data_IF_093184548607
#
_entry.id   IF_093184548607
#
_cell.length_a   1.000
_cell.length_b   1.000
_cell.length_c   1.000
_cell.angle_alpha   90.00
_cell.angle_beta   90.00
_cell.angle_gamma   90.00
#
_symmetry.space_group_name_H-M   'P 1'
#
loop_
_entity.id
_entity.type
_entity.pdbx_description
1 polymer ?
#
# COMPACT_ATOMS: atom_id res chain seq x y z
N UNK A 1 24.08 -7.25 -7.10
CA UNK A 1 23.48 -8.08 -7.83
C UNK A 1 22.58 -6.95 -8.51
N UNK A 2 22.28 -7.08 -9.75
CA UNK A 2 21.18 -5.87 -10.23
C UNK A 2 19.75 -6.96 -10.21
N UNK A 3 19.23 -6.20 -9.76
CA UNK A 3 17.69 -7.20 -9.40
C UNK A 3 16.74 -6.14 -10.66
N UNK A 4 16.64 -7.22 -12.25
CA UNK A 4 15.72 -6.84 -12.97
C UNK A 4 14.60 -6.71 -12.23
N UNK A 5 13.36 -5.97 -12.68
CA UNK A 5 12.04 -5.65 -12.09
C UNK A 5 11.48 -6.67 -13.10
N UNK A 6 11.26 -7.91 -12.15
CA UNK A 6 10.07 -8.57 -12.88
C UNK A 6 10.48 -10.16 -11.69
N UNK A 7 11.50 -10.19 -11.04
CA UNK A 7 12.13 -11.61 -10.58
C UNK A 7 12.02 -11.26 -8.73
N UNK A 8 11.55 -9.79 -7.98
CA UNK A 8 11.27 -9.69 -6.77
C UNK A 8 9.76 -10.77 -6.54
N UNK A 9 10.19 -11.60 -5.71
CA UNK A 9 8.53 -12.03 -4.98
C UNK A 9 8.58 -11.37 -3.77
N UNK A 10 7.08 -11.72 -3.18
CA UNK A 10 6.15 -10.40 -2.63
C UNK A 10 6.99 -10.51 -1.61
N UNK A 11 7.38 -11.59 -0.56
CA UNK A 11 8.51 -11.25 0.82
C UNK A 11 9.46 -10.34 0.70
N UNK A 12 10.06 -10.22 -0.77
CA UNK A 12 11.51 -9.67 -1.07
C UNK A 12 11.20 -7.93 -1.61
N UNK A 13 10.05 -8.02 -1.79
CA UNK A 13 9.35 -6.54 -2.19
C UNK A 13 9.13 -5.94 -0.35
N UNK A 14 8.02 -6.37 0.32
CA UNK A 14 8.07 -6.30 1.49
C UNK A 14 9.44 -6.03 2.29
N UNK A 15 10.49 -6.82 2.31
CA UNK A 15 11.97 -6.78 3.19
C UNK A 15 11.91 -5.52 2.38
N UNK A 16 12.65 -5.60 1.29
CA UNK A 16 13.11 -4.05 0.42
C UNK A 16 12.69 -2.59 0.81
N UNK A 17 10.95 -2.77 0.79
CA UNK A 17 10.23 -1.40 1.57
C UNK A 17 9.66 -1.23 3.10
N UNK A 18 10.43 -1.82 3.73
CA UNK A 18 10.50 -2.09 4.78
C UNK A 18 8.70 -2.12 5.58
N UNK A 19 7.66 -3.01 4.73
CA UNK A 19 6.50 -3.00 4.93
C UNK A 19 6.08 -3.93 6.13
N UNK A 20 5.11 -3.29 6.80
CA UNK A 20 4.47 -3.90 8.39
C UNK A 20 3.15 -3.98 7.65
N UNK A 21 2.27 -5.13 7.97
CA UNK A 21 0.95 -6.22 8.13
C UNK A 21 -0.05 -4.53 8.35
N UNK A 22 -0.75 -4.63 7.49
CA UNK A 22 -1.86 -3.56 7.56
C UNK A 22 -2.92 -4.08 8.43
N UNK A 23 -3.56 -3.45 9.36
CA UNK A 23 -4.87 -3.50 9.98
C UNK A 23 -5.93 -4.47 8.89
N UNK A 24 -6.19 -4.15 8.24
CA UNK A 24 -6.98 -4.19 7.16
C UNK A 24 -6.52 -5.53 6.31
N UNK A 25 -5.72 -6.18 6.48
CA UNK A 25 -4.57 -7.10 5.58
C UNK A 25 -3.62 -6.71 4.74
N UNK A 26 -2.91 -7.92 4.27
CA UNK A 26 -2.09 -7.48 3.69
C UNK A 26 -0.78 -6.69 4.30
N UNK A 27 -0.17 -6.02 3.19
CA UNK A 27 1.20 -5.13 3.91
C UNK A 27 1.15 -3.74 3.56
N UNK A 28 1.95 -3.19 4.10
CA UNK A 28 1.71 -1.06 3.79
C UNK A 28 3.32 -0.54 4.36
N UNK A 29 3.72 0.72 3.84
CA UNK A 29 4.58 1.57 4.55
C UNK A 29 4.07 2.70 3.73
N UNK A 30 4.20 3.54 4.89
CA UNK A 30 4.23 4.99 4.64
C UNK A 30 4.97 5.76 4.04
N UNK A 31 5.21 6.34 3.01
CA UNK A 31 6.10 6.58 1.56
C UNK A 31 6.24 8.42 1.91
N UNK A 32 4.82 9.05 1.98
CA UNK A 32 4.71 10.27 1.76
C UNK A 32 3.72 10.95 2.84
N UNK A 33 4.02 12.00 3.78
CA UNK A 33 2.71 12.88 4.35
C UNK A 33 3.00 13.88 3.87
N UNK A 34 1.90 14.84 3.95
CA UNK A 34 1.64 16.68 3.83
C UNK A 34 2.25 17.22 4.87
N UNK A 35 2.92 18.18 5.05
CA UNK A 35 2.97 18.98 6.23
C UNK A 35 1.22 19.81 6.82
N UNK A 36 1.13 19.93 8.02
CA UNK A 36 -0.05 19.80 8.29
C UNK A 36 0.29 21.27 9.68
N UNK A 37 -0.54 21.75 10.28
CA UNK A 37 -0.40 22.50 11.20
C UNK A 37 -0.79 21.54 12.58
N UNK A 38 -0.43 21.71 14.01
CA UNK A 38 -0.63 21.32 14.99
C UNK A 38 -2.13 20.79 15.05
N UNK A 39 -2.89 19.74 14.83
CA UNK A 39 -4.38 19.13 15.32
C UNK A 39 -4.93 19.13 13.84
N UNK A 40 -4.66 19.41 12.73
CA UNK A 40 -5.14 19.35 11.90
C UNK A 40 -4.63 18.31 10.96
N UNK A 41 -5.52 18.00 9.99
CA UNK A 41 -5.23 16.50 9.29
C UNK A 41 -4.39 16.78 7.92
N UNK A 42 -3.60 16.31 7.71
CA UNK A 42 -2.49 16.27 6.25
C UNK A 42 -3.50 16.53 5.11
N UNK A 43 -3.20 17.00 4.43
CA UNK A 43 -3.98 17.11 2.78
C UNK A 43 -3.58 15.72 2.13
N UNK A 44 -2.25 15.05 1.99
CA UNK A 44 -2.69 13.89 1.38
C UNK A 44 -1.42 12.85 1.61
N UNK A 45 -1.55 11.63 2.32
CA UNK A 45 -0.78 10.96 2.61
C UNK A 45 0.06 9.49 1.43
N UNK A 46 0.38 8.88 1.39
CA UNK A 46 0.68 7.97 0.21
C UNK A 46 1.54 6.88 0.76
N UNK A 47 1.08 5.57 0.49
CA UNK A 47 1.28 4.56 0.88
C UNK A 47 1.99 3.61 -0.13
N UNK A 48 2.96 2.50 -0.16
CA UNK A 48 2.81 1.27 -0.89
C UNK A 48 1.83 0.74 -0.20
N UNK A 49 1.11 -0.53 -0.63
CA UNK A 49 0.26 -1.18 -0.46
C UNK A 49 0.71 -2.91 -1.46
N UNK A 50 0.95 -4.01 -0.52
CA UNK A 50 0.42 -4.97 -1.43
C UNK A 50 0.47 -6.05 -0.55
N UNK A 51 -0.50 -7.03 -1.51
CA UNK A 51 -1.04 -7.99 -1.06
C UNK A 51 -0.10 -9.05 -1.82
N UNK A 52 0.17 -10.36 -0.93
CA UNK A 52 0.52 -11.38 -1.46
C UNK A 52 -0.75 -12.46 -2.04
N UNK A 53 -0.27 -13.70 -2.61
CA UNK A 53 -1.67 -14.77 -2.56
C UNK A 53 -1.93 -15.26 -1.98
N UNK A 54 -3.67 -15.26 -1.93
CA UNK A 54 -4.26 -15.79 -0.83
C UNK A 54 -4.38 -14.35 0.09
N UNK A 55 -4.07 -13.11 0.31
CA UNK A 55 -4.52 -12.36 1.25
C UNK A 55 -5.61 -10.98 0.15
N UNK A 56 -6.24 -10.36 1.55
CA UNK A 56 -7.52 -9.96 0.43
C UNK A 56 -6.91 -8.71 1.81
N UNK A 57 -7.34 -7.17 1.30
CA UNK A 57 -7.92 -6.02 2.21
C UNK A 57 -9.32 -6.10 2.65
N UNK A 58 -9.32 -6.53 3.65
CA UNK A 58 -11.36 -6.45 4.44
C UNK A 58 -11.77 -4.69 3.89
N UNK A 59 -13.27 -5.04 3.93
CA UNK A 59 -13.79 -4.46 3.93
C UNK A 59 -13.75 -3.08 5.14
N UNK A 60 -13.49 -1.92 4.17
CA UNK A 60 -13.30 -0.56 5.24
C UNK A 60 -13.73 0.38 4.46
N UNK A 61 -13.69 1.49 5.10
CA UNK A 61 -14.35 3.38 4.99
C UNK A 61 -13.48 4.00 5.60
N UNK A 62 -13.16 4.82 4.32
CA UNK A 62 -12.51 6.20 4.54
C UNK A 62 -13.66 7.21 4.33
N UNK A 63 -12.87 8.47 5.18
CA UNK A 63 -13.89 9.50 5.30
C UNK A 63 -13.18 10.66 4.56
N UNK A 64 -12.25 10.11 3.27
CA UNK A 64 -11.61 11.02 2.11
C UNK A 64 -11.46 10.26 0.70
N UNK A 65 -11.05 11.04 -0.30
CA UNK A 65 -10.91 9.60 -1.50
C UNK A 65 -9.78 9.04 -1.58
N UNK A 66 -9.61 8.26 -1.67
CA UNK A 66 -8.74 7.64 -1.65
C UNK A 66 -8.16 6.79 -3.60
N UNK A 67 -6.92 7.34 -4.00
CA UNK A 67 -6.37 7.35 -5.68
C UNK A 67 -5.49 5.88 -5.50
N UNK A 68 -5.67 5.22 -5.94
CA UNK A 68 -4.73 3.72 -6.21
C UNK A 68 -4.09 3.81 -7.09
N UNK A 69 -2.84 3.82 -7.63
CA UNK A 69 -1.76 3.59 -8.47
C UNK A 69 -1.53 1.97 -8.31
N UNK A 70 -1.20 1.21 -9.96
CA UNK A 70 -1.03 0.30 -10.01
C UNK A 70 0.12 0.42 -10.05
N UNK A 71 1.71 -0.58 -9.49
CA UNK A 71 2.94 -0.94 -10.02
C UNK A 71 3.11 -1.78 -10.27
N UNK A 72 3.06 -2.85 -9.73
CA UNK A 72 3.89 -3.96 -9.91
C UNK A 72 2.51 -5.07 -9.92
N UNK A 73 3.07 -6.56 -10.46
CA UNK A 73 2.65 -7.87 -9.74
C UNK A 73 0.92 -8.09 -10.51
N UNK A 74 -0.03 -8.85 -10.17
CA UNK A 74 -0.60 -9.31 -10.55
C UNK A 74 -1.96 -8.21 -10.67
N UNK A 75 -3.02 -8.04 -11.43
CA UNK A 75 -3.94 -7.21 -10.98
C UNK A 75 -4.73 -7.25 -10.36
N UNK A 76 -5.07 -6.16 -9.38
CA UNK A 76 -5.78 -5.93 -8.31
C UNK A 76 -7.58 -5.73 -8.35
N UNK A 77 -8.03 -6.76 -8.43
CA UNK A 77 -9.58 -6.27 -8.27
C UNK A 77 -10.13 -5.81 -6.94
N UNK A 78 -10.39 -4.77 -7.08
CA UNK A 78 -11.27 -3.81 -6.73
C UNK A 78 -12.81 -3.38 -6.45
N UNK A 79 -13.27 -3.78 -4.83
CA UNK A 79 -14.88 -4.07 -4.58
C UNK A 79 -15.25 -2.78 -4.03
N UNK A 80 -16.25 -2.13 -4.30
CA UNK A 80 -16.92 -0.62 -4.17
C UNK A 80 -18.29 -0.81 -3.80
N UNK A 81 -18.35 -0.53 -2.54
CA UNK A 81 -19.72 -0.41 -2.39
C UNK A 81 -20.62 0.85 -2.05
#
# INVERSE_FOLDING_TARGET
MKAISGDLGAREVIRLLNMAPHPEGGHFVETFRAPALPGYRPASTLIHFLLQADEVSAWHKVDADEMWLWQAGGPLVLTIA
#
